data_IF_615062537323
#
_entry.id   IF_615062537323
#
_cell.length_a   1.000
_cell.length_b   1.000
_cell.length_c   1.000
_cell.angle_alpha   90.00
_cell.angle_beta   90.00
_cell.angle_gamma   90.00
#
_symmetry.space_group_name_H-M   'P 1'
#
loop_
_entity.id
_entity.type
_entity.pdbx_description
1 polymer ?
#
# COMPACT_ATOMS: atom_id res chain seq x y z
N UNK A 1 36.81 34.58 14.64
CA UNK A 1 35.32 34.51 14.76
C UNK A 1 34.43 34.32 13.64
N UNK A 2 35.35 33.41 12.68
CA UNK A 2 34.80 33.10 11.06
C UNK A 2 34.62 31.85 10.84
N UNK A 3 34.96 30.83 11.88
CA UNK A 3 34.87 29.29 11.86
C UNK A 3 33.52 28.44 12.44
N UNK A 4 32.75 29.70 12.84
CA UNK A 4 31.25 28.88 13.37
C UNK A 4 30.15 28.65 13.13
N UNK A 5 30.22 29.52 10.81
CA UNK A 5 29.11 29.24 10.37
C UNK A 5 29.00 28.84 8.85
N UNK A 6 29.84 27.83 9.18
CA UNK A 6 30.07 27.01 8.01
C UNK A 6 29.74 25.65 8.19
N UNK A 7 29.20 25.36 9.29
CA UNK A 7 29.07 23.36 9.45
C UNK A 7 27.95 23.40 9.93
N UNK A 8 26.54 23.58 9.15
CA UNK A 8 25.55 23.80 9.55
C UNK A 8 24.58 24.13 8.05
N UNK A 9 24.97 23.95 7.17
CA UNK A 9 24.09 23.67 5.45
C UNK A 9 23.67 21.71 5.88
N UNK A 10 22.97 21.84 6.91
CA UNK A 10 21.87 20.47 6.66
C UNK A 10 20.85 21.23 5.46
N UNK A 11 21.25 19.90 4.77
CA UNK A 11 20.64 20.70 2.60
C UNK A 11 19.47 20.00 3.31
N UNK A 12 18.04 21.44 3.89
CA UNK A 12 16.35 21.40 3.72
C UNK A 12 15.87 21.23 2.66
N UNK A 13 15.10 20.04 2.41
CA UNK A 13 14.44 19.92 0.90
C UNK A 13 13.68 21.37 0.98
N UNK A 14 13.07 22.35 -0.12
CA UNK A 14 12.28 23.31 -0.33
C UNK A 14 11.46 22.93 0.56
N UNK A 15 10.31 23.36 0.80
CA UNK A 15 8.87 22.82 1.69
C UNK A 15 7.67 23.04 0.86
N UNK A 16 8.18 23.95 -0.36
CA UNK A 16 7.02 24.69 -1.40
C UNK A 16 7.39 25.13 -2.83
N UNK A 17 6.38 24.99 -3.96
CA UNK A 17 6.72 25.41 -4.99
C UNK A 17 7.98 24.56 -6.14
N UNK A 18 8.56 25.08 -7.35
CA UNK A 18 8.72 23.93 -8.29
C UNK A 18 9.54 22.85 -7.95
N UNK A 19 10.96 23.67 -7.34
CA UNK A 19 11.92 22.40 -6.47
C UNK A 19 11.23 21.42 -5.89
N UNK A 20 10.62 21.28 -4.80
CA UNK A 20 9.48 20.31 -3.97
C UNK A 20 8.68 19.77 -5.20
N UNK A 21 8.05 19.89 -6.13
CA UNK A 21 7.90 19.06 -6.97
C UNK A 21 8.41 18.46 -7.85
N UNK A 22 9.60 19.33 -8.20
CA UNK A 22 11.41 18.11 -9.12
C UNK A 22 11.55 18.00 -8.24
N UNK A 23 11.69 17.39 -7.19
CA UNK A 23 12.43 16.20 -6.22
C UNK A 23 11.36 15.17 -6.46
N UNK A 24 10.04 15.59 -6.08
CA UNK A 24 9.10 14.50 -5.04
C UNK A 24 9.10 13.86 -6.72
N UNK A 25 9.05 13.92 -7.85
CA UNK A 25 8.97 13.32 -8.92
C UNK A 25 9.96 13.02 -9.59
N UNK A 26 11.13 13.37 -9.44
CA UNK A 26 12.13 12.39 -9.56
C UNK A 26 12.54 11.08 -8.67
N UNK A 27 12.07 11.19 -6.88
CA UNK A 27 12.19 10.55 -6.25
C UNK A 27 10.93 9.33 -6.24
N UNK A 28 9.72 9.75 -6.69
CA UNK A 28 8.40 8.80 -7.92
C UNK A 28 9.01 8.04 -9.06
N UNK A 29 10.02 8.82 -10.13
CA UNK A 29 10.04 8.41 -11.36
C UNK A 29 11.56 7.08 -10.73
N UNK A 30 12.32 7.64 -9.71
CA UNK A 30 13.28 6.62 -9.20
C UNK A 30 12.62 5.00 -8.74
N UNK A 31 11.72 5.55 -7.70
CA UNK A 31 11.06 4.22 -7.02
C UNK A 31 9.89 3.25 -7.82
N UNK A 32 9.50 3.81 -8.42
CA UNK A 32 8.32 3.59 -9.32
C UNK A 32 9.05 3.12 -10.73
N UNK A 33 10.32 3.33 -11.57
CA UNK A 33 10.67 3.00 -12.61
C UNK A 33 9.66 3.23 -13.89
N UNK A 34 8.53 4.42 -13.78
CA UNK A 34 7.67 5.25 -14.52
C UNK A 34 7.32 6.99 -14.57
N UNK A 35 7.55 7.17 -15.56
CA UNK A 35 6.93 8.82 -15.11
C UNK A 35 5.74 9.40 -14.92
N UNK A 36 5.93 10.29 -13.95
CA UNK A 36 4.78 11.03 -13.19
C UNK A 36 4.55 12.48 -13.65
N UNK A 37 3.32 12.97 -13.40
CA UNK A 37 3.15 14.22 -13.51
C UNK A 37 2.66 14.63 -12.47
N UNK A 38 2.83 15.99 -11.98
CA UNK A 38 1.94 16.94 -11.03
C UNK A 38 0.81 17.56 -11.46
N UNK A 39 -0.48 17.29 -10.96
CA UNK A 39 -1.47 18.45 -11.23
C UNK A 39 -1.49 19.50 -10.13
N UNK A 40 -1.66 19.65 -9.15
CA UNK A 40 -1.84 20.18 -8.36
C UNK A 40 -1.29 20.31 -6.65
N UNK A 41 -1.21 21.18 -5.63
CA UNK A 41 -0.78 21.09 -4.26
C UNK A 41 -2.08 20.61 -3.96
N UNK A 42 -2.50 20.35 -3.18
CA UNK A 42 -3.77 19.73 -2.18
C UNK A 42 -3.78 20.36 -0.90
N UNK A 43 -2.35 20.46 -0.54
CA UNK A 43 -2.28 20.62 1.16
C UNK A 43 -0.76 20.36 1.37
N UNK A 44 -0.98 20.87 2.78
CA UNK A 44 0.70 20.67 3.44
C UNK A 44 0.44 19.82 4.51
N UNK A 45 1.89 18.78 4.97
CA UNK A 45 1.49 18.22 5.82
C UNK A 45 2.23 19.05 7.11
N UNK A 46 2.13 18.16 7.99
CA UNK A 46 2.39 18.48 9.60
C UNK A 46 4.02 19.14 9.42
N UNK A 47 5.08 19.07 8.83
CA UNK A 47 6.40 19.51 8.70
C UNK A 47 6.11 20.79 7.50
N UNK A 48 5.17 20.48 7.29
CA UNK A 48 4.89 22.43 6.45
C UNK A 48 5.88 21.71 5.19
N UNK A 49 6.03 20.83 4.61
CA UNK A 49 5.94 20.58 2.62
C UNK A 49 4.53 20.48 2.23
N UNK A 50 4.69 20.85 0.73
CA UNK A 50 3.59 20.91 -0.03
C UNK A 50 3.00 19.54 -0.22
N UNK A 51 2.02 19.01 -0.15
CA UNK A 51 1.64 17.64 -0.37
C UNK A 51 0.89 17.94 -1.64
N UNK A 52 1.54 17.01 -2.20
CA UNK A 52 0.94 17.15 -4.34
C UNK A 52 0.19 16.13 -4.38
N UNK A 53 -1.30 16.46 -5.52
CA UNK A 53 -1.83 15.08 -6.24
C UNK A 53 -1.14 15.63 -7.47
N UNK A 54 -0.47 14.23 -7.62
CA UNK A 54 0.50 13.44 -8.81
C UNK A 54 -0.42 12.14 -9.18
N UNK A 55 0.04 12.03 -10.94
CA UNK A 55 -0.47 10.33 -11.51
C UNK A 55 0.44 10.33 -12.45
N UNK A 56 0.86 8.99 -12.44
CA UNK A 56 1.38 8.40 -13.43
C UNK A 56 1.04 8.85 -15.08
N UNK A 57 2.08 8.96 -15.52
CA UNK A 57 1.82 9.31 -17.51
C UNK A 57 0.90 8.03 -17.95
N UNK A 58 1.52 6.75 -17.60
CA UNK A 58 0.42 5.79 -18.30
C UNK A 58 -0.68 5.65 -18.14
N UNK A 59 -1.28 5.91 -16.70
CA UNK A 59 -2.51 6.12 -16.52
C UNK A 59 -3.04 7.48 -15.66
N UNK A 60 -3.50 8.73 -16.28
CA UNK A 60 -3.62 9.65 -15.32
C UNK A 60 -5.05 9.69 -14.57
N UNK A 61 -5.68 8.12 -14.76
CA UNK A 61 -6.68 7.74 -13.76
C UNK A 61 -6.39 7.82 -12.37
N UNK A 62 -5.43 7.44 -12.26
CA UNK A 62 -4.80 6.91 -10.69
C UNK A 62 -3.79 8.20 -10.05
N UNK A 63 -5.02 9.27 -9.71
CA UNK A 63 -4.40 9.80 -8.87
C UNK A 63 -3.87 10.07 -7.67
N UNK A 64 -2.97 10.26 -7.43
CA UNK A 64 -2.43 10.06 -5.80
C UNK A 64 -2.11 11.12 -5.11
N UNK A 65 -1.56 11.51 -3.55
CA UNK A 65 -0.82 11.96 -3.12
C UNK A 65 0.68 11.55 -2.59
N UNK A 66 1.64 13.00 -3.14
CA UNK A 66 3.12 12.53 -2.50
C UNK A 66 3.31 13.70 -1.84
N UNK A 67 4.27 13.62 -1.19
CA UNK A 67 5.55 14.56 -0.15
C UNK A 67 6.43 14.28 0.57
N UNK A 68 7.74 15.15 0.66
CA UNK A 68 8.75 15.45 1.26
C UNK A 68 8.55 15.18 2.80
N UNK A 69 9.47 14.26 3.20
CA UNK A 69 9.69 15.21 5.15
C UNK A 69 10.73 14.98 4.95
N UNK A 70 11.25 14.95 6.36
CA UNK A 70 12.53 15.49 6.63
C UNK A 70 12.67 13.67 7.92
N UNK A 71 13.50 13.06 6.92
CA UNK A 71 14.10 11.79 7.89
C UNK A 71 15.41 11.59 8.77
N UNK A 72 15.77 10.72 9.40
CA UNK A 72 16.99 10.96 10.15
C UNK A 72 17.48 9.15 9.41
N UNK A 73 18.86 8.96 8.61
CA UNK A 73 19.49 7.58 8.47
C UNK A 73 20.67 7.60 9.10
N UNK A 74 20.83 6.89 9.73
CA UNK A 74 22.49 6.44 10.71
C UNK A 74 22.82 7.24 11.13
N UNK A 75 21.73 9.00 11.91
CA UNK A 75 22.44 10.00 12.68
C UNK A 75 22.57 11.19 11.84
N UNK A 76 22.33 10.96 10.74
CA UNK A 76 22.37 12.25 9.66
C UNK A 76 20.71 12.63 8.82
N UNK A 77 20.27 13.75 8.94
CA UNK A 77 19.49 14.35 8.68
C UNK A 77 19.08 13.72 6.65
N UNK A 78 18.24 13.24 6.42
CA UNK A 78 17.99 13.30 5.70
C UNK A 78 16.52 13.43 4.70
N UNK A 79 16.44 13.65 3.43
CA UNK A 79 15.21 13.96 2.72
C UNK A 79 14.23 12.51 2.04
N UNK A 80 13.24 12.08 2.59
CA UNK A 80 12.09 10.92 2.50
C UNK A 80 11.17 11.83 1.70
N UNK A 81 10.60 10.85 0.63
CA UNK A 81 9.15 10.84 0.25
C UNK A 81 8.33 10.25 0.87
N UNK A 82 6.91 10.35 1.02
CA UNK A 82 6.31 9.65 1.12
C UNK A 82 4.85 9.50 0.30
N UNK A 83 4.23 8.54 -0.48
CA UNK A 83 3.05 8.37 -1.32
C UNK A 83 2.16 7.43 -1.19
N UNK A 84 0.92 7.24 -1.50
CA UNK A 84 0.10 6.71 -1.29
C UNK A 84 0.17 5.96 -3.14
N UNK A 85 0.72 5.96 -3.92
CA UNK A 85 0.23 5.34 -5.23
C UNK A 85 -0.03 4.15 -4.97
N UNK A 86 0.49 3.17 -4.51
CA UNK A 86 -0.45 2.13 -4.30
C UNK A 86 -1.43 1.23 -3.62
N UNK A 87 -1.69 2.19 -2.82
CA UNK A 87 -2.55 2.22 -2.17
C UNK A 87 -4.15 2.94 -2.80
N UNK A 88 -3.87 4.02 -3.91
CA UNK A 88 -5.01 4.24 -4.49
C UNK A 88 -5.34 2.92 -6.20
N UNK A 89 -4.05 2.95 -6.00
CA UNK A 89 -4.13 1.81 -7.61
C UNK A 89 -4.38 0.28 -7.25
N UNK A 90 -4.44 0.66 -5.59
CA UNK A 90 -4.82 -1.19 -5.11
C UNK A 90 -6.77 -0.82 -4.91
N UNK A 91 -7.43 0.62 -4.28
CA UNK A 91 -8.39 0.84 -4.61
C UNK A 91 -9.36 0.83 -5.82
N UNK A 92 -8.37 0.98 -6.61
CA UNK A 92 -8.75 1.17 -8.37
C UNK A 92 -8.95 0.20 -8.99
N UNK A 93 -8.02 -0.87 -8.70
CA UNK A 93 -8.27 -2.29 -9.57
C UNK A 93 -8.82 -3.08 -9.11
N UNK A 94 -8.82 -2.87 -7.18
CA UNK A 94 -9.47 -4.19 -6.58
C UNK A 94 -11.34 -4.17 -6.64
N UNK A 95 -11.27 -3.01 -7.24
CA UNK A 95 -13.01 -2.58 -6.90
C UNK A 95 -13.42 -3.59 -8.08
N UNK A 96 -12.59 -4.11 -9.43
CA UNK A 96 -12.88 -4.78 -10.62
C UNK A 96 -12.66 -6.68 -9.99
N UNK A 97 -11.48 -6.68 -9.61
CA UNK A 97 -11.27 -7.83 -9.41
C UNK A 97 -11.89 -8.89 -8.13
N UNK A 98 -12.34 -7.66 -7.45
CA UNK A 98 -13.20 -7.96 -6.29
C UNK A 98 -14.97 -8.16 -6.94
N UNK A 99 -15.49 -7.85 -7.62
CA UNK A 99 -16.43 -8.49 -8.10
C UNK A 99 -16.20 -9.61 -8.80
N UNK A 100 -14.99 -9.54 -9.69
CA UNK A 100 -15.06 -10.95 -10.91
C UNK A 100 -14.68 -12.15 -9.64
N UNK A 101 -13.78 -12.82 -8.74
CA UNK A 101 -13.24 -13.18 -7.86
C UNK A 101 -14.07 -13.71 -6.74
N UNK A 102 -14.62 -12.57 -6.03
CA UNK A 102 -15.63 -12.55 -4.94
C UNK A 102 -16.83 -12.66 -5.34
N UNK A 103 -17.70 -11.62 -5.97
CA UNK A 103 -18.55 -11.10 -5.96
C UNK A 103 -19.24 -9.65 -5.15
N UNK A 104 -18.21 -9.28 -4.92
CA UNK A 104 -17.94 -8.12 -3.60
C UNK A 104 -18.01 -7.02 -4.41
N UNK A 105 -19.29 -6.40 -4.60
CA UNK A 105 -19.72 -5.02 -5.80
C UNK A 105 -18.98 -3.66 -4.37
N UNK A 106 -17.77 -3.29 -4.96
CA UNK A 106 -17.28 -2.34 -4.35
C UNK A 106 -17.60 -0.67 -5.69
N UNK A 107 -17.97 0.36 -4.81
CA UNK A 107 -17.68 1.69 -5.95
C UNK A 107 -16.73 2.30 -5.66
N UNK A 108 -15.49 1.97 -6.61
CA UNK A 108 -14.32 2.45 -7.01
C UNK A 108 -14.28 3.74 -7.06
N UNK A 109 -14.98 4.79 -7.23
CA UNK A 109 -14.67 6.08 -6.90
C UNK A 109 -15.50 6.73 -5.60
N UNK A 110 -16.17 6.12 -5.22
CA UNK A 110 -16.42 6.53 -3.44
C UNK A 110 -15.47 6.10 -2.82
N UNK A 111 -14.66 4.69 -3.53
CA UNK A 111 -13.65 4.20 -2.50
C UNK A 111 -12.53 5.01 -2.13
N UNK A 112 -12.06 5.47 -3.33
CA UNK A 112 -10.89 6.29 -3.81
C UNK A 112 -11.31 7.64 -2.84
N UNK A 113 -12.46 8.49 -3.11
CA UNK A 113 -12.95 9.76 -2.17
C UNK A 113 -13.00 9.78 -1.00
N UNK A 114 -13.41 8.28 -0.25
CA UNK A 114 -13.50 8.84 1.23
C UNK A 114 -11.73 7.73 1.74
N UNK A 115 -10.98 7.41 0.80
CA UNK A 115 -9.43 7.38 1.51
C UNK A 115 -9.27 8.58 0.98
N UNK A 116 -9.19 9.62 0.39
CA UNK A 116 -8.61 10.70 0.42
C UNK A 116 -9.35 11.52 1.96
N UNK A 117 -10.41 11.83 2.06
CA UNK A 117 -11.50 12.19 3.12
C UNK A 117 -10.62 12.07 4.55
N UNK A 118 -10.31 10.49 4.49
CA UNK A 118 -9.30 9.78 5.67
C UNK A 118 -8.20 10.79 5.71
N UNK A 119 -7.85 10.52 4.89
CA UNK A 119 -6.24 11.39 4.80
C UNK A 119 -6.24 12.66 5.17
N UNK A 120 -7.08 13.39 4.90
CA UNK A 120 -7.07 14.63 4.73
C UNK A 120 -7.35 14.96 6.41
N UNK A 121 -8.15 14.27 6.81
CA UNK A 121 -8.68 14.32 8.64
C UNK A 121 -7.58 14.32 9.66
N UNK A 122 -7.17 13.62 9.22
CA UNK A 122 -5.29 13.25 9.61
C UNK A 122 -4.04 13.91 9.18
N UNK A 123 -4.31 15.06 8.60
CA UNK A 123 -3.81 16.30 8.13
C UNK A 123 -2.49 15.61 6.97
N UNK A 124 -2.34 14.38 6.48
CA UNK A 124 -1.44 13.70 5.64
C UNK A 124 -0.39 13.34 6.67
N UNK A 125 -0.36 13.11 7.97
CA UNK A 125 0.85 12.83 8.96
C UNK A 125 0.95 11.67 8.18
N UNK A 126 0.18 10.60 8.35
CA UNK A 126 1.22 9.20 7.58
C UNK A 126 0.12 9.09 6.97
N UNK A 127 0.29 8.87 5.46
CA UNK A 127 -0.15 8.32 4.31
C UNK A 127 -0.10 7.51 4.39
N UNK A 128 0.43 6.19 4.88
CA UNK A 128 0.61 4.76 4.99
C UNK A 128 -0.49 3.96 6.26
N UNK A 129 -1.25 4.73 6.82
CA UNK A 129 -2.33 3.94 7.15
C UNK A 129 -3.38 3.47 6.55
N UNK A 130 -3.73 2.95 5.11
CA UNK A 130 -4.22 2.08 4.95
C UNK A 130 -5.07 0.90 5.07
N UNK A 131 -4.56 0.22 6.39
CA UNK A 131 -4.77 -0.42 7.05
C UNK A 131 -6.21 0.02 7.83
N UNK A 132 -5.92 1.09 8.43
CA UNK A 132 -6.68 1.34 9.33
C UNK A 132 -7.87 1.95 8.37
N UNK A 133 -8.23 2.44 7.31
CA UNK A 133 -8.74 2.85 5.78
C UNK A 133 -10.16 1.33 5.53
N UNK A 134 -8.64 0.52 5.33
CA UNK A 134 -9.62 -0.73 5.02
C UNK A 134 -10.50 -1.29 5.95
N UNK A 135 -10.04 -1.19 7.18
CA UNK A 135 -10.95 -2.02 7.94
C UNK A 135 -12.57 -1.62 8.16
N UNK A 136 -12.60 0.00 7.66
CA UNK A 136 -13.79 0.38 7.58
C UNK A 136 -14.64 -0.17 6.03
N UNK A 137 -14.30 -0.46 5.47
CA UNK A 137 -14.61 -0.74 3.60
C UNK A 137 -14.80 -2.33 3.61
N UNK A 138 -15.57 -2.46 2.17
CA UNK A 138 -15.91 -3.84 2.24
C UNK A 138 -14.60 -4.33 1.41
N UNK A 139 -13.19 -4.32 1.34
CA UNK A 139 -12.24 -4.62 0.91
C UNK A 139 -11.37 -5.50 2.06
N UNK A 140 -12.36 -6.15 3.23
CA UNK A 140 -11.86 -7.19 3.84
C UNK A 140 -12.82 -8.48 3.94
N UNK A 141 -12.25 -9.40 2.94
CA UNK A 141 -12.94 -10.49 2.80
C UNK A 141 -13.67 -11.39 4.42
N UNK A 142 -14.59 -11.63 4.73
CA UNK A 142 -15.50 -11.71 6.29
C UNK A 142 -16.04 -12.55 6.17
N UNK A 143 -15.90 -13.80 4.86
CA UNK A 143 -17.15 -14.74 4.94
C UNK A 143 -15.67 -15.98 4.74
N UNK A 144 -14.59 -15.79 4.58
CA UNK A 144 -13.38 -17.40 5.39
C UNK A 144 -13.64 -18.21 6.44
N UNK A 145 -13.66 -19.49 6.14
CA UNK A 145 -14.14 -20.46 7.10
C UNK A 145 -13.74 -22.10 6.71
N UNK A 146 -14.05 -22.70 7.90
CA UNK A 146 -13.20 -24.09 7.59
C UNK A 146 -13.84 -25.03 6.20
N UNK A 147 -15.56 -24.77 6.32
CA UNK A 147 -16.14 -25.10 4.77
C UNK A 147 -15.50 -24.74 3.81
N UNK A 148 -15.38 -23.30 3.23
CA UNK A 148 -15.00 -22.94 2.25
C UNK A 148 -13.40 -22.44 2.00
N UNK A 149 -12.60 -22.82 2.97
CA UNK A 149 -11.35 -22.62 2.81
C UNK A 149 -10.47 -22.88 1.56
N UNK A 150 -11.23 -24.01 1.01
CA UNK A 150 -10.24 -24.47 -0.19
C UNK A 150 -11.10 -23.74 -1.62
N UNK A 151 -12.29 -23.53 -1.88
CA UNK A 151 -12.87 -22.34 -2.59
C UNK A 151 -12.00 -20.76 -2.70
N UNK A 152 -12.15 -20.42 -1.44
CA UNK A 152 -11.10 -19.29 -1.21
C UNK A 152 -9.68 -18.98 -1.49
N UNK A 153 -9.21 -19.81 -1.51
CA UNK A 153 -8.40 -20.03 -1.52
C UNK A 153 -7.63 -19.87 -3.13
N UNK A 154 -8.44 -20.61 -3.98
CA UNK A 154 -8.53 -20.84 -5.57
C UNK A 154 -8.99 -19.04 -5.93
N UNK A 155 -10.13 -18.63 -5.55
CA UNK A 155 -10.10 -16.93 -5.45
C UNK A 155 -9.41 -16.24 -4.99
N UNK A 156 -8.49 -16.18 -4.39
CA UNK A 156 -7.92 -15.38 -3.33
C UNK A 156 -6.23 -15.33 -4.30
N UNK A 157 -6.14 -16.89 -4.66
CA UNK A 157 -5.11 -17.13 -5.93
C UNK A 157 -5.41 -16.45 -6.97
N UNK A 158 -6.28 -16.69 -8.05
CA UNK A 158 -7.01 -16.29 -8.99
C UNK A 158 -6.88 -14.78 -8.87
N UNK A 159 -7.50 -13.67 -7.59
CA UNK A 159 -7.60 -12.21 -7.55
C UNK A 159 -5.99 -11.90 -7.73
N UNK A 160 -4.75 -12.96 -6.99
CA UNK A 160 -3.18 -12.28 -6.83
C UNK A 160 -2.01 -11.81 -8.33
N UNK A 161 -2.76 -13.54 -8.46
CA UNK A 161 -2.58 -13.60 -10.05
C UNK A 161 -2.65 -12.69 -10.90
N UNK A 162 -3.76 -12.30 -11.03
CA UNK A 162 -4.79 -11.03 -11.94
C UNK A 162 -3.79 -9.28 -11.60
N UNK A 163 -4.02 -9.54 -10.38
CA UNK A 163 -2.96 -8.10 -9.95
C UNK A 163 -1.58 -8.21 -10.49
N UNK A 164 -1.04 -9.32 -10.66
CA UNK A 164 0.88 -9.23 -10.92
C UNK A 164 0.68 -9.22 -12.70
N UNK A 165 -0.68 -9.52 -13.50
CA UNK A 165 -0.62 -8.97 -14.71
C UNK A 165 -0.95 -6.79 -14.78
N UNK A 166 -0.64 -6.33 -13.72
CA UNK A 166 -1.52 -4.90 -13.92
C UNK A 166 -0.21 -4.18 -12.79
N UNK A 167 -0.05 -3.20 -13.68
CA UNK A 167 1.57 -2.35 -13.78
C UNK A 167 0.23 -1.20 -12.25
N UNK A 168 0.51 -1.17 -11.44
CA UNK A 168 2.09 -1.03 -10.83
C UNK A 168 2.90 -2.69 -10.22
N UNK A 169 1.59 -3.46 -9.94
CA UNK A 169 1.66 -4.68 -9.06
C UNK A 169 2.81 -5.70 -9.98
N UNK A 170 2.31 -5.45 -10.98
CA UNK A 170 3.51 -6.69 -12.40
C UNK A 170 4.73 -6.95 -11.61
N UNK A 171 5.47 -7.54 -11.86
CA UNK A 171 7.00 -7.90 -11.95
C UNK A 171 7.78 -6.82 -12.51
N UNK A 172 8.71 -6.30 -12.21
CA UNK A 172 9.13 -5.51 -12.86
C UNK A 172 10.71 -5.73 -12.04
N UNK A 173 11.44 -6.08 -13.77
CA UNK A 173 13.31 -6.36 -13.87
C UNK A 173 13.95 -5.46 -13.01
N UNK A 174 14.86 -6.01 -12.26
CA UNK A 174 15.73 -5.15 -11.43
C UNK A 174 17.28 -4.71 -12.63
N UNK A 175 17.28 -3.37 -12.61
CA UNK A 175 18.17 -2.97 -13.46
C UNK A 175 19.51 -3.85 -12.86
N UNK A 176 20.56 -4.63 -13.53
CA UNK A 176 21.91 -4.95 -13.40
C UNK A 176 21.54 -6.31 -12.36
N UNK A 177 20.47 -6.95 -11.87
CA UNK A 177 20.23 -7.87 -11.30
C UNK A 177 19.70 -8.60 -12.30
N UNK A 178 19.80 -10.43 -11.76
CA UNK A 178 18.86 -11.40 -12.51
C UNK A 178 17.63 -11.52 -11.30
N UNK A 179 17.35 -10.45 -10.40
CA UNK A 179 16.39 -10.85 -9.63
C UNK A 179 15.22 -9.83 -9.91
N UNK A 180 13.66 -9.91 -9.19
CA UNK A 180 12.38 -9.27 -9.96
C UNK A 180 12.24 -8.85 -8.76
N UNK A 181 11.90 -7.14 -9.18
CA UNK A 181 10.94 -6.26 -7.53
C UNK A 181 9.45 -6.98 -8.13
N UNK A 182 8.86 -7.13 -6.85
CA UNK A 182 7.64 -7.10 -6.82
C UNK A 182 6.86 -5.80 -6.02
N UNK A 183 6.03 -5.33 -6.36
CA UNK A 183 5.29 -3.99 -5.68
C UNK A 183 4.25 -5.17 -4.75
N UNK A 184 4.51 -5.54 -3.65
CA UNK A 184 3.50 -6.47 -2.92
C UNK A 184 1.93 -5.84 -2.71
N UNK A 185 0.98 -6.45 -3.45
CA UNK A 185 -0.16 -6.26 -2.89
C UNK A 185 -0.71 -7.27 -2.74
N UNK A 186 -1.53 -7.14 -0.97
CA UNK A 186 -2.04 -7.73 0.00
C UNK A 186 -4.04 -7.59 -0.05
N UNK A 187 -4.47 -8.71 0.00
CA UNK A 187 -6.11 -9.24 -0.25
C UNK A 187 -6.17 -9.28 1.36
N UNK A 188 -6.93 -8.24 2.16
CA UNK A 188 -6.88 -8.65 3.53
C UNK A 188 -8.21 -9.66 3.65
N UNK A 189 -8.69 -9.94 4.43
CA UNK A 189 -9.31 -11.16 5.12
C UNK A 189 -9.88 -11.22 6.36
N UNK A 190 -10.88 -11.87 7.03
CA UNK A 190 -10.99 -12.74 8.29
C UNK A 190 -11.98 -13.56 8.59
N UNK A 191 -11.52 -14.78 9.21
CA UNK A 191 -12.42 -15.94 9.37
C UNK A 191 -13.66 -15.33 9.64
N UNK A 192 -14.98 -15.85 9.69
CA UNK A 192 -16.17 -15.36 9.90
C UNK A 192 -16.17 -15.84 11.40
N UNK A 193 -16.69 -14.70 11.90
CA UNK A 193 -17.78 -14.60 13.46
C UNK A 193 -16.27 -14.34 14.13
N UNK A 194 -15.02 -14.11 13.77
CA UNK A 194 -14.26 -13.98 14.15
C UNK A 194 -12.63 -12.76 14.11
N UNK A 195 -12.85 -11.23 14.51
CA UNK A 195 -11.82 -10.63 14.86
C UNK A 195 -10.49 -10.81 15.27
N UNK A 196 -9.87 -10.53 14.69
CA UNK A 196 -8.20 -10.38 15.14
C UNK A 196 -7.96 -9.70 16.19
N UNK A 197 -6.85 -10.17 16.92
CA UNK A 197 -6.77 -9.67 18.69
C UNK A 197 -6.44 -7.74 18.22
N UNK A 198 -6.56 -7.00 19.12
CA UNK A 198 -5.96 -5.66 19.49
C UNK A 198 -4.98 -5.08 18.64
N UNK A 199 -4.36 -5.91 18.34
CA UNK A 199 -3.49 -5.23 17.16
C UNK A 199 -2.77 -5.61 15.87
N UNK A 200 -3.31 -6.09 15.27
CA UNK A 200 -3.92 -6.94 13.96
C UNK A 200 -5.00 -6.32 13.61
N UNK A 201 -5.33 -5.47 12.31
CA UNK A 201 -6.90 -4.61 11.94
C UNK A 201 -7.90 -6.07 11.19
N UNK A 202 -6.88 -6.69 10.36
CA UNK A 202 -7.18 -8.17 9.88
C UNK A 202 -5.66 -9.45 9.84
N UNK A 203 -6.26 -10.28 8.88
CA UNK A 203 -5.61 -11.04 8.09
C UNK A 203 -4.63 -10.72 6.86
N UNK A 204 -3.75 -10.97 5.93
CA UNK A 204 -3.63 -10.73 4.69
C UNK A 204 -2.81 -11.27 4.17
N UNK A 205 -3.02 -11.95 2.78
CA UNK A 205 -2.47 -12.89 2.13
C UNK A 205 -1.80 -11.87 0.86
N UNK A 206 -0.40 -11.96 0.46
CA UNK A 206 0.24 -11.01 -0.52
C UNK A 206 0.41 -11.92 -1.65
N UNK A 207 0.88 -11.18 -2.85
CA UNK A 207 0.93 -11.56 -4.48
C UNK A 207 2.46 -12.19 -4.03
N UNK A 208 3.55 -11.87 -2.78
CA UNK A 208 4.41 -12.48 -2.64
C UNK A 208 3.85 -14.53 -2.00
N UNK A 209 2.59 -14.50 -2.16
CA UNK A 209 2.50 -15.85 -1.75
C UNK A 209 2.05 -16.80 -2.76
N UNK A 210 2.36 -16.32 -4.19
CA UNK A 210 1.60 -16.94 -5.49
C UNK A 210 2.61 -16.56 -6.41
N UNK A 211 3.56 -15.48 -6.32
CA UNK A 211 4.43 -15.25 -7.47
C UNK A 211 5.62 -16.01 -7.41
N UNK A 212 5.64 -17.26 -8.33
CA UNK A 212 6.73 -18.12 -8.64
C UNK A 212 6.04 -19.45 -8.17
N UNK A 213 4.85 -19.80 -7.78
CA UNK A 213 4.52 -20.81 -7.01
C UNK A 213 3.81 -21.82 -8.50
N UNK A 214 3.87 -23.05 -8.49
CA UNK A 214 3.34 -24.29 -9.04
C UNK A 214 2.23 -24.41 -8.88
N UNK A 215 1.74 -23.89 -7.81
CA UNK A 215 0.80 -24.67 -7.21
C UNK A 215 -0.46 -23.04 -6.19
N UNK A 216 -0.21 -22.10 -6.96
CA UNK A 216 -0.66 -20.88 -6.11
C UNK A 216 -1.53 -20.74 -4.95
N UNK A 217 -3.22 -22.30 -5.16
CA UNK A 217 -3.68 -22.20 -4.83
C UNK A 217 -3.86 -22.61 -3.65
N UNK A 218 -2.77 -23.74 -3.58
CA UNK A 218 -2.12 -24.43 -2.58
C UNK A 218 -1.41 -23.84 -1.67
N UNK A 219 -0.57 -23.25 -2.19
CA UNK A 219 0.05 -21.79 -1.40
C UNK A 219 -0.76 -21.12 -0.34
N UNK A 220 -1.71 -20.42 -1.09
CA UNK A 220 -2.98 -19.79 -0.71
C UNK A 220 -3.31 -20.32 0.69
N UNK A 221 -3.73 -21.50 0.14
CA UNK A 221 -4.40 -22.80 1.56
C UNK A 221 -3.80 -23.37 2.65
N UNK A 222 -2.34 -23.16 2.63
CA UNK A 222 -1.17 -22.91 3.72
C UNK A 222 -1.19 -21.67 4.03
N UNK A 223 -1.23 -20.94 4.01
CA UNK A 223 -1.41 -19.58 4.28
C UNK A 223 -2.62 -19.46 5.21
N UNK A 224 -4.08 -20.00 4.99
CA UNK A 224 -5.18 -19.86 5.10
C UNK A 224 -5.09 -20.80 6.95
N UNK A 225 -4.67 -21.81 6.66
CA UNK A 225 -4.44 -23.10 7.57
C UNK A 225 -3.37 -22.48 8.50
N UNK A 226 -2.08 -21.95 8.10
CA UNK A 226 -0.94 -21.05 8.93
C UNK A 226 -2.06 -20.18 10.15
N UNK A 227 -2.72 -19.36 9.04
CA UNK A 227 -3.11 -17.90 10.09
C UNK A 227 -4.54 -18.82 10.96
N UNK A 228 -4.90 -19.66 11.09
CA UNK A 228 -6.01 -20.25 11.59
C UNK A 228 -5.46 -20.93 12.88
N UNK A 229 -4.07 -21.71 12.29
CA UNK A 229 -3.60 -22.08 13.19
C UNK A 229 -2.84 -21.37 14.91
N UNK A 230 -2.43 -20.11 14.29
CA UNK A 230 -1.63 -19.39 15.24
C UNK A 230 -2.94 -18.60 15.93
N UNK A 231 -4.05 -18.46 15.15
CA UNK A 231 -5.11 -17.81 16.29
C UNK A 231 -5.98 -19.23 17.18
N UNK A 232 -6.22 -20.05 16.90
CA UNK A 232 -6.29 -21.25 17.83
C UNK A 232 -5.09 -21.20 19.16
N UNK A 233 -4.28 -21.21 18.89
CA UNK A 233 -2.80 -20.82 19.61
C UNK A 233 -3.20 -19.66 20.68
N UNK A 234 -3.62 -19.05 20.17
CA UNK A 234 -3.35 -17.43 21.01
C UNK A 234 -4.68 -17.21 22.00
N UNK A 235 -5.79 -18.56 21.47
CA UNK A 235 -7.46 -18.36 21.89
C UNK A 235 -7.23 -19.27 23.24
N UNK A 236 -6.55 -20.37 23.31
CA UNK A 236 -5.85 -21.07 24.23
C UNK A 236 -4.99 -20.32 25.24
N UNK A 237 -4.07 -19.63 25.04
CA UNK A 237 -3.24 -19.13 26.09
C UNK A 237 -3.85 -17.78 26.42
N UNK A 238 -4.94 -17.32 26.05
CA UNK A 238 -6.17 -15.90 26.66
C UNK A 238 -7.15 -16.72 27.79
N UNK A 239 -6.92 -18.23 27.81
CA UNK A 239 -8.58 -19.05 28.63
C UNK A 239 -8.05 -19.30 29.88
N UNK A 240 -6.53 -19.13 29.77
CA UNK A 240 -5.56 -19.94 30.97
C UNK A 240 -5.39 -18.51 31.85
#
# INVERSE_FOLDING_TARGET
MILLCVLLLVACAPKSGKKNVEITLEDLEHEYMEEFEFIEVVGVNDEGYDVLLVAPKSNPDIQFHAYLYQGEAGGLPVIGMNNNYMDVAFLYYASELYEEHFGILIDKEKAINDYYSFLEKNQFSDIRDFNEYLETTNFVIKDVNEENMKEMSEKMAGALLDFLEIHPFSMRKIDGGSAYDVFRTELPYEFTGEKFNEGNLYNSISTGSVVNEVNPQQAVYEVLLWHKEQKEKLRKNKSE
#
